data_IF_869821670491
#
_entry.id   IF_869821670491
#
_cell.length_a   1.000
_cell.length_b   1.000
_cell.length_c   1.000
_cell.angle_alpha   90.00
_cell.angle_beta   90.00
_cell.angle_gamma   90.00
#
_symmetry.space_group_name_H-M   'P 1'
#
loop_
_entity.id
_entity.type
_entity.pdbx_description
1 polymer ?
#
# COMPACT_ATOMS: atom_id res chain seq x y z
N UNK A 1 -2.15 18.79 -2.99
CA UNK A 1 -0.99 18.38 -3.81
C UNK A 1 -0.59 20.21 -4.20
N UNK A 2 0.82 20.32 -4.35
CA UNK A 2 1.61 21.54 -4.18
C UNK A 2 2.76 21.34 -5.07
N UNK A 3 3.52 22.29 -5.17
CA UNK A 3 4.37 21.82 -6.14
C UNK A 3 5.64 21.14 -6.13
N UNK A 4 6.06 20.68 -4.95
CA UNK A 4 7.12 19.99 -4.69
C UNK A 4 6.80 18.61 -4.87
N UNK A 5 5.48 18.28 -4.19
CA UNK A 5 4.82 17.14 -4.55
C UNK A 5 4.31 16.76 -6.50
N UNK A 6 4.10 17.82 -6.88
CA UNK A 6 3.93 17.57 -8.37
C UNK A 6 5.05 17.07 -8.93
N UNK A 7 6.46 17.68 -8.73
CA UNK A 7 7.11 17.00 -8.93
C UNK A 7 8.20 16.13 -8.95
N UNK A 8 7.79 15.70 -7.29
CA UNK A 8 8.12 14.65 -7.14
C UNK A 8 7.47 13.39 -8.41
N UNK A 9 6.35 13.19 -8.05
CA UNK A 9 5.24 12.84 -9.20
C UNK A 9 5.91 12.76 -10.48
N UNK A 10 6.28 14.02 -11.13
CA UNK A 10 6.75 14.20 -12.46
C UNK A 10 8.11 13.38 -12.36
N UNK A 11 9.17 13.01 -11.57
CA UNK A 11 10.10 12.64 -12.00
C UNK A 11 9.95 11.16 -12.14
N UNK A 12 8.98 10.25 -11.28
CA UNK A 12 9.08 9.13 -11.15
C UNK A 12 8.13 8.28 -12.32
N UNK A 13 7.18 9.43 -13.12
CA UNK A 13 6.83 9.55 -14.59
C UNK A 13 7.68 9.31 -15.28
N UNK A 14 9.12 10.25 -15.31
CA UNK A 14 9.76 10.87 -16.09
C UNK A 14 10.94 9.16 -16.02
N UNK A 15 11.28 8.78 -15.35
CA UNK A 15 12.13 7.28 -14.70
C UNK A 15 11.20 6.46 -15.84
N UNK A 16 10.01 5.81 -15.62
CA UNK A 16 9.37 4.96 -16.22
C UNK A 16 8.85 5.37 -17.71
N UNK A 17 8.91 6.38 -18.29
CA UNK A 17 8.82 6.86 -19.58
C UNK A 17 10.22 6.40 -20.22
N UNK A 18 11.86 6.78 -19.58
CA UNK A 18 12.94 6.73 -19.82
C UNK A 18 13.36 4.82 -19.86
N UNK A 19 12.60 4.03 -18.97
CA UNK A 19 12.93 2.85 -19.07
C UNK A 19 11.79 2.18 -19.51
N UNK A 20 11.30 2.75 -20.85
CA UNK A 20 10.10 2.13 -21.56
C UNK A 20 9.01 1.53 -20.88
N UNK A 21 8.53 1.71 -19.26
CA UNK A 21 7.44 0.56 -18.31
C UNK A 21 5.88 1.27 -18.92
N UNK A 22 5.51 2.66 -19.18
CA UNK A 22 4.32 3.02 -19.45
C UNK A 22 3.68 2.30 -20.35
N UNK A 23 2.16 1.20 -19.88
CA UNK A 23 1.08 0.95 -20.11
C UNK A 23 -0.04 1.61 -21.01
N UNK A 24 0.04 2.63 -19.84
CA UNK A 24 -1.09 3.90 -20.08
C UNK A 24 -0.92 4.92 -19.39
N UNK A 25 -1.37 5.84 -19.83
CA UNK A 25 -1.05 7.21 -18.88
C UNK A 25 0.14 7.71 -19.24
N UNK A 26 0.86 8.08 -18.40
CA UNK A 26 2.17 8.66 -19.00
C UNK A 26 2.43 10.02 -18.81
N UNK A 27 1.66 10.95 -18.54
CA UNK A 27 1.53 12.59 -18.93
C UNK A 27 1.52 13.32 -18.42
N UNK A 28 2.07 14.16 -17.70
CA UNK A 28 1.72 15.35 -16.69
C UNK A 28 1.36 16.65 -17.90
N UNK A 29 0.24 17.34 -17.31
CA UNK A 29 -0.61 17.88 -18.09
C UNK A 29 -0.18 19.64 -18.17
N UNK A 30 -0.03 19.93 -18.78
CA UNK A 30 0.59 21.54 -19.10
C UNK A 30 -0.54 22.18 -19.46
N UNK A 31 -1.01 22.35 -17.78
CA UNK A 31 -2.10 23.52 -17.50
C UNK A 31 -2.23 24.46 -16.34
N UNK A 32 -3.11 24.84 -16.10
CA UNK A 32 -2.96 25.73 -14.59
C UNK A 32 -3.30 24.58 -13.40
N UNK A 33 -2.27 24.83 -12.50
CA UNK A 33 -2.53 23.38 -11.68
C UNK A 33 -1.09 22.00 -11.62
N UNK A 34 -2.01 21.02 -10.97
CA UNK A 34 -0.72 20.21 -11.00
C UNK A 34 -1.21 18.78 -11.34
N UNK A 35 -1.34 18.35 -12.21
CA UNK A 35 -2.14 17.04 -12.92
C UNK A 35 -1.30 16.41 -14.02
N UNK A 36 -1.52 15.70 -13.25
CA UNK A 36 -0.96 13.87 -14.06
C UNK A 36 -1.88 12.92 -14.23
N UNK A 37 -1.88 12.61 -15.04
CA UNK A 37 -2.84 11.22 -15.54
C UNK A 37 -2.31 10.20 -15.02
N UNK A 38 -3.81 9.13 -14.55
CA UNK A 38 -3.80 8.16 -14.09
C UNK A 38 -2.30 7.27 -14.71
N UNK A 39 -1.84 6.73 -14.44
CA UNK A 39 -0.02 5.81 -15.13
C UNK A 39 -0.42 4.07 -14.43
N UNK A 40 -0.05 3.41 -15.48
CA UNK A 40 0.06 2.28 -15.44
C UNK A 40 1.04 1.85 -15.59
N UNK A 41 2.27 1.28 -15.06
CA UNK A 41 3.57 0.96 -15.07
C UNK A 41 3.80 -0.51 -14.92
N UNK A 42 4.59 -0.93 -16.06
CA UNK A 42 4.84 -2.35 -15.86
C UNK A 42 6.50 -2.54 -15.53
N UNK A 43 6.77 -3.44 -14.54
CA UNK A 43 7.72 -3.73 -13.69
C UNK A 43 7.95 -4.77 -14.10
N UNK A 44 9.67 -5.36 -14.16
CA UNK A 44 10.02 -6.57 -14.78
C UNK A 44 11.06 -7.13 -13.84
N UNK A 45 11.41 -6.35 -12.79
CA UNK A 45 12.20 -6.93 -11.70
C UNK A 45 11.85 -5.78 -10.29
N UNK A 46 12.51 -6.48 -9.19
CA UNK A 46 11.96 -5.63 -7.77
C UNK A 46 12.98 -4.28 -7.27
N UNK A 47 13.90 -4.34 -7.82
CA UNK A 47 15.17 -3.56 -8.38
C UNK A 47 14.95 -1.92 -8.53
N UNK A 48 13.97 -1.76 -9.60
CA UNK A 48 13.15 -0.78 -9.81
C UNK A 48 13.05 0.08 -8.86
N UNK A 49 13.43 1.50 -8.50
CA UNK A 49 13.08 2.47 -7.49
C UNK A 49 11.45 2.56 -7.53
N UNK A 50 10.87 2.31 -8.76
CA UNK A 50 9.28 2.75 -8.59
C UNK A 50 8.58 1.68 -8.39
N UNK A 51 9.46 0.36 -8.00
CA UNK A 51 8.64 -0.70 -7.17
C UNK A 51 8.68 -0.70 -6.03
N UNK A 52 10.48 -0.01 -5.13
CA UNK A 52 10.38 -0.31 -3.73
C UNK A 52 10.21 1.50 -3.12
N UNK A 53 9.98 2.11 -3.69
CA UNK A 53 9.62 4.09 -3.54
C UNK A 53 8.14 4.48 -2.91
N UNK A 54 7.73 4.97 -2.58
CA UNK A 54 6.23 5.72 -2.01
C UNK A 54 6.30 6.53 -3.10
N UNK A 55 5.39 6.51 -3.64
CA UNK A 55 5.01 8.11 -5.27
C UNK A 55 4.49 9.02 -4.45
N UNK A 56 3.59 8.44 -3.78
CA UNK A 56 2.41 9.00 -3.35
C UNK A 56 1.36 9.61 -4.25
N UNK A 57 1.18 9.15 -5.58
CA UNK A 57 1.10 10.04 -6.85
C UNK A 57 -0.12 8.98 -8.00
N UNK A 58 -0.67 9.42 -8.98
CA UNK A 58 -1.62 8.53 -9.62
C UNK A 58 -0.56 7.51 -10.60
N UNK A 59 -0.07 6.66 -10.01
CA UNK A 59 0.97 5.77 -10.93
C UNK A 59 0.91 3.95 -9.85
N UNK A 60 0.73 3.79 -10.75
CA UNK A 60 0.56 2.10 -10.52
C UNK A 60 1.02 1.40 -11.33
N UNK A 61 1.99 1.12 -10.66
CA UNK A 61 2.76 -0.68 -10.64
C UNK A 61 1.86 -1.77 -11.12
N UNK A 62 2.30 -2.79 -11.72
CA UNK A 62 2.05 -3.98 -12.36
C UNK A 62 2.99 -4.90 -12.57
N UNK A 63 3.26 -6.19 -12.09
CA UNK A 63 4.41 -7.06 -12.19
C UNK A 63 3.57 -8.55 -12.09
N UNK A 64 3.32 -9.90 -13.33
CA UNK A 64 3.19 -10.51 -13.25
C UNK A 64 3.82 -11.98 -12.18
N UNK A 65 3.30 -12.75 -11.74
CA UNK A 65 3.58 -13.79 -11.24
C UNK A 65 3.26 -15.24 -11.75
N UNK A 66 3.53 -16.28 -11.23
CA UNK A 66 3.54 -17.39 -11.70
C UNK A 66 3.15 -18.52 -10.42
N UNK A 67 3.64 -18.20 -9.30
CA UNK A 67 3.14 -19.04 -8.20
C UNK A 67 2.83 -18.58 -7.25
N UNK A 68 2.02 -19.06 -6.44
CA UNK A 68 1.65 -18.07 -4.75
C UNK A 68 2.57 -18.10 -4.24
N UNK A 69 4.19 -18.67 -3.93
CA UNK A 69 5.12 -18.30 -3.72
C UNK A 69 6.01 -17.01 -4.03
N UNK A 70 6.23 -17.27 -5.33
CA UNK A 70 6.09 -15.79 -5.91
C UNK A 70 5.92 -14.54 -5.11
N UNK A 71 4.26 -14.91 -5.41
CA UNK A 71 3.16 -14.10 -4.84
C UNK A 71 4.14 -13.21 -3.45
N UNK A 72 4.04 -14.45 -2.88
CA UNK A 72 4.02 -13.56 -1.65
C UNK A 72 6.03 -12.95 -1.30
N UNK A 73 6.86 -14.00 -2.22
CA UNK A 73 7.95 -12.75 -1.92
C UNK A 73 7.76 -11.92 -2.58
N UNK A 74 7.28 -11.33 -3.75
CA UNK A 74 7.16 -9.99 -4.33
C UNK A 74 6.77 -9.07 -3.51
N UNK A 75 5.25 -9.77 -2.80
CA UNK A 75 4.47 -9.03 -2.13
C UNK A 75 5.38 -7.92 -0.43
N UNK A 76 6.24 -9.40 -0.14
CA UNK A 76 6.51 -9.00 1.54
C UNK A 76 8.00 -8.03 1.13
N UNK A 77 8.57 -8.18 0.31
CA UNK A 77 9.66 -7.34 -0.56
C UNK A 77 9.33 -5.70 -0.45
N UNK A 78 8.54 -5.74 -0.33
CA UNK A 78 8.26 -4.08 0.40
C UNK A 78 8.71 -3.63 1.59
N UNK A 79 9.28 -2.60 1.99
CA UNK A 79 9.19 -2.07 2.98
C UNK A 79 7.98 -1.53 4.30
N UNK A 80 7.00 -1.46 2.89
CA UNK A 80 5.38 -1.03 3.39
C UNK A 80 4.65 -2.31 3.65
N UNK A 81 3.86 -2.06 4.65
CA UNK A 81 2.94 -2.98 4.70
C UNK A 81 1.67 -2.43 5.38
N UNK A 82 0.36 -1.47 4.43
CA UNK A 82 -0.34 -0.93 5.26
C UNK A 82 -1.47 -1.83 4.95
N UNK A 83 -1.73 -2.07 3.38
CA UNK A 83 -2.82 -2.40 3.24
C UNK A 83 -2.53 -3.51 2.23
N UNK A 84 -3.02 -4.70 2.14
CA UNK A 84 -3.35 -5.40 0.84
C UNK A 84 -4.79 -6.12 0.35
N UNK A 85 -4.87 -6.43 -1.06
CA UNK A 85 -6.14 -6.65 -1.32
C UNK A 85 -6.35 -8.19 -2.61
N UNK A 86 -6.78 -9.43 -1.98
CA UNK A 86 -6.79 -10.14 -2.89
C UNK A 86 -8.30 -10.13 -3.23
N UNK A 87 -7.96 -10.22 -4.96
CA UNK A 87 -8.90 -10.88 -6.14
C UNK A 87 -9.07 -12.07 -6.57
N UNK A 88 -10.24 -12.69 -6.04
CA UNK A 88 -9.58 -14.61 -6.38
C UNK A 88 -11.78 -14.91 -6.10
N UNK A 89 -11.78 -16.08 -6.91
CA UNK A 89 -12.74 -16.68 -6.58
C UNK A 89 -12.64 -18.03 -5.69
N UNK A 90 -11.44 -18.33 -5.67
CA UNK A 90 -10.82 -18.98 -4.89
C UNK A 90 -10.68 -19.02 -3.16
N UNK A 91 -11.82 -18.87 -2.32
CA UNK A 91 -12.08 -18.40 -1.06
C UNK A 91 -10.83 -18.90 -0.26
N UNK A 92 -10.75 -20.46 -0.61
CA UNK A 92 -10.00 -21.21 0.18
C UNK A 92 -7.80 -20.59 -0.27
N UNK A 93 -7.87 -20.24 -1.43
CA UNK A 93 -6.37 -19.74 -1.50
C UNK A 93 -6.27 -18.32 -1.03
N UNK A 94 -7.85 -17.64 -0.84
CA UNK A 94 -7.24 -16.72 -0.18
C UNK A 94 -6.76 -16.81 1.50
N UNK A 95 -7.57 -17.84 1.95
CA UNK A 95 -7.38 -17.61 3.26
C UNK A 95 -6.08 -18.35 3.41
N UNK A 96 -5.41 -19.12 1.91
CA UNK A 96 -4.38 -19.17 3.06
C UNK A 96 -2.54 -18.68 2.49
N UNK A 97 -3.29 -17.68 1.82
CA UNK A 97 -2.32 -16.34 1.24
C UNK A 97 -2.35 -15.49 2.15
N UNK A 98 -3.45 -15.22 3.25
CA UNK A 98 -3.63 -13.55 4.24
C UNK A 98 -2.68 -13.70 5.05
N UNK A 99 -2.73 -15.15 5.79
CA UNK A 99 -1.27 -14.99 7.04
C UNK A 99 0.09 -14.98 6.65
N UNK A 100 0.07 -15.15 4.95
CA UNK A 100 1.98 -15.13 4.88
C UNK A 100 1.95 -13.64 3.98
N UNK A 101 0.67 -12.43 3.74
CA UNK A 101 1.37 -11.38 3.53
C UNK A 101 1.35 -10.49 4.41
N UNK A 102 2.34 -9.75 4.92
CA UNK A 102 2.78 -8.73 5.30
C UNK A 102 2.30 -7.27 5.44
N UNK A 103 0.49 -7.24 5.60
CA UNK A 103 0.45 -5.99 5.85
C UNK A 103 -0.62 -6.16 6.69
N UNK A 104 -0.91 -4.47 7.30
CA UNK A 104 -1.84 -4.49 8.04
C UNK A 104 -3.29 -4.99 8.21
N UNK A 105 -3.59 -4.43 7.30
CA UNK A 105 -5.34 -4.78 6.64
C UNK A 105 -5.13 -5.49 5.62
N UNK A 106 -5.95 -6.26 5.69
CA UNK A 106 -6.13 -7.46 3.80
C UNK A 106 -8.10 -7.34 3.63
N UNK A 107 -7.95 -7.00 2.60
CA UNK A 107 -9.40 -7.18 2.06
C UNK A 107 -9.64 -8.54 1.09
N UNK A 108 -10.78 -9.39 0.31
CA UNK A 108 -10.16 -10.24 -0.33
C UNK A 108 -11.73 -9.74 -1.17
N UNK A 109 -11.76 -9.43 -2.34
CA UNK A 109 -13.12 -9.07 -3.73
C UNK A 109 -13.19 -7.70 -2.94
N UNK A 110 -12.66 -6.89 -2.31
CA UNK A 110 -12.78 -5.95 -2.07
C UNK A 110 -11.77 -4.76 -1.74
N UNK A 111 -11.95 -3.34 -1.73
CA UNK A 111 -11.01 -2.80 -1.16
C UNK A 111 -11.21 -1.23 -0.61
N UNK A 112 -10.56 -0.83 0.08
CA UNK A 112 -10.94 0.12 0.84
C UNK A 112 -12.00 0.90 1.37
N UNK A 113 -12.55 -0.81 1.83
CA UNK A 113 -13.50 -0.72 3.23
C UNK A 113 -13.19 -0.63 4.52
N UNK A 114 -13.42 0.44 5.24
CA UNK A 114 -12.99 0.71 6.50
C UNK A 114 -14.22 0.80 7.34
N UNK A 115 -14.41 -0.62 8.87
CA UNK A 115 -15.13 -0.48 9.95
C UNK A 115 -14.64 0.03 11.13
N UNK A 116 -14.99 0.97 11.65
CA UNK A 116 -14.70 1.71 12.90
C UNK A 116 -14.57 0.66 14.15
N UNK A 117 -15.38 -0.37 14.12
CA UNK A 117 -15.04 -1.88 14.80
C UNK A 117 -13.91 -2.54 14.66
N UNK A 118 -13.29 -2.51 13.53
CA UNK A 118 -12.45 -3.34 13.21
C UNK A 118 -10.51 -2.38 13.54
N UNK A 119 -9.57 -2.91 13.71
CA UNK A 119 -8.59 -2.05 13.94
C UNK A 119 -7.69 -2.31 12.32
N UNK A 120 -7.36 -0.57 12.43
CA UNK A 120 -6.76 -0.33 11.15
C UNK A 120 -5.20 -0.25 11.26
N UNK A 121 -4.38 -0.32 10.51
CA UNK A 121 -2.93 0.26 10.80
C UNK A 121 -2.03 -0.99 10.14
N UNK A 122 -0.52 -0.36 9.72
CA UNK A 122 0.06 -0.57 8.61
C UNK A 122 1.17 -1.73 9.90
N UNK A 123 2.46 -2.41 9.21
CA UNK A 123 3.30 -2.68 9.95
C UNK A 123 4.41 -2.45 8.89
N UNK A 124 5.37 -2.78 9.56
CA UNK A 124 7.23 -2.35 8.94
C UNK A 124 6.90 -0.80 8.40
N UNK A 125 7.39 -0.59 7.46
CA UNK A 125 7.23 0.95 7.59
C UNK A 125 6.58 1.99 7.36
N UNK A 126 5.14 1.30 6.93
CA UNK A 126 3.94 1.87 7.42
C UNK A 126 3.45 2.19 8.75
N UNK A 127 4.20 2.08 9.55
CA UNK A 127 3.80 2.52 11.48
C UNK A 127 3.31 1.67 11.99
N UNK A 128 3.17 2.16 13.54
CA UNK A 128 2.84 1.71 14.53
C UNK A 128 1.46 1.70 14.91
N UNK A 129 1.22 0.90 16.11
CA UNK A 129 -0.45 1.18 16.44
C UNK A 129 -1.45 0.92 15.71
N UNK A 130 -2.38 0.98 15.80
CA UNK A 130 -4.01 0.87 15.18
C UNK A 130 -4.87 1.95 15.34
N UNK A 131 -5.26 2.14 14.48
CA UNK A 131 -6.86 3.20 14.38
C UNK A 131 -8.01 2.20 14.61
N UNK A 132 -9.16 2.84 15.04
CA UNK A 132 -10.51 1.83 14.99
C UNK A 132 -10.28 1.01 16.39
N UNK A 133 -11.58 0.65 16.43
CA UNK A 133 -11.83 -0.44 17.08
C UNK A 133 -11.40 -0.39 18.95
N UNK A 134 -11.41 -1.33 19.72
CA UNK A 134 -11.25 -1.05 21.11
C UNK A 134 -9.37 -0.59 21.66
N UNK A 135 -8.50 -1.26 20.26
CA UNK A 135 -7.46 -1.22 20.20
C UNK A 135 -6.76 0.19 20.28
N UNK A 136 -7.42 1.04 19.30
CA UNK A 136 -7.34 2.52 19.66
C UNK A 136 -7.02 3.19 21.44
N UNK A 137 -7.93 2.35 22.12
CA UNK A 137 -7.58 2.92 23.70
C UNK A 137 -6.39 2.73 24.25
N UNK A 138 -5.77 1.41 23.95
CA UNK A 138 -4.53 1.13 24.87
C UNK A 138 -3.45 2.16 23.59
N UNK A 139 -3.60 1.93 22.73
CA UNK A 139 -2.28 3.89 22.23
C UNK A 139 -2.52 4.44 22.74
N UNK A 140 -3.80 5.38 23.32
CA UNK A 140 -3.30 6.42 23.86
C UNK A 140 -3.85 6.69 25.42
N UNK A 141 -3.55 5.59 26.06
CA UNK A 141 -4.03 5.90 27.72
C UNK A 141 -2.95 4.25 28.33
N UNK A 142 -2.66 5.14 29.39
CA UNK A 142 -2.02 3.83 30.37
C UNK A 142 -3.06 3.32 31.39
N UNK A 143 -3.03 1.91 31.83
CA UNK A 143 -2.98 1.02 33.02
C UNK A 143 -2.86 1.83 34.05
N UNK A 144 -3.72 1.91 35.26
CA UNK A 144 -3.52 2.62 36.52
C UNK A 144 -4.23 1.86 37.52
N UNK A 145 -3.40 1.05 38.76
CA UNK A 145 -4.34 -0.13 39.33
C UNK A 145 -4.21 0.64 40.61
N UNK A 146 -5.32 0.27 41.33
CA UNK A 146 -5.48 1.31 42.69
C UNK A 146 -6.39 0.70 43.84
N UNK A 147 -5.52 -0.01 44.59
CA UNK A 147 -6.19 -1.00 45.72
C UNK A 147 -6.72 -0.12 47.07
N UNK A 148 -7.97 0.25 47.43
CA UNK A 148 -8.14 1.05 48.61
C UNK A 148 -8.78 0.06 49.68
N UNK A 149 -8.07 0.26 50.83
CA UNK A 149 -8.72 -0.94 52.06
C UNK A 149 -9.07 0.21 52.97
N UNK A 150 -10.34 -0.05 53.26
CA UNK A 150 -10.79 1.28 54.47
C UNK A 150 -11.12 -0.16 55.84
#
# INVERSE_FOLDING_TARGET
>A
SNQPHFHKVKHYLDMAKANNQIIAGGEALDQTGYFVQPTLISFKNTDDPLFSEETFGPLVGVMPFETDEELIQLMNQSRFGLTASIWTNDLSKALRLIPKIEAGTLWVNMHTFLDPSVPFGGVKASGIGREFSDAFIEDYTELKSVMIRY
#
